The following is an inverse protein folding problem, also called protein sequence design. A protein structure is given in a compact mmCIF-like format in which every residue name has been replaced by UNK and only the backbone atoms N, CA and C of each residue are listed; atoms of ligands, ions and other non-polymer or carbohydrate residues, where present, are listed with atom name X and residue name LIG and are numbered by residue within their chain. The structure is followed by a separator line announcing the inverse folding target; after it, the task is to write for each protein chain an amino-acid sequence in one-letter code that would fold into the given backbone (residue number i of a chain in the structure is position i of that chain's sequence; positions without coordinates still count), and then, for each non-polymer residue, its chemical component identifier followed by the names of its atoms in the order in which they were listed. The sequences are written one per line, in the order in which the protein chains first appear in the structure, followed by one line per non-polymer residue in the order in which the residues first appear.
data_IF_687373414241
#
_entry.id   IF_687373414241
#
_cell.length_a   1.000
_cell.length_b   1.000
_cell.length_c   1.000
_cell.angle_alpha   90.00
_cell.angle_beta   90.00
_cell.angle_gamma   90.00
#
_symmetry.space_group_name_H-M   'P 1'
#
loop_
_entity.id
_entity.type
_entity.pdbx_description
1 polymer ?
#
# COMPACT_ATOMS: atom_id res chain seq x y z
N UNK A 1 -6.25 -11.99 -10.01
CA UNK A 1 -7.20 -11.75 -9.34
C UNK A 1 -7.45 -12.90 -8.63
N UNK A 2 -6.58 -12.87 -6.79
CA UNK A 2 -7.79 -13.59 -5.74
C UNK A 2 -8.56 -12.44 -5.22
N UNK A 3 -10.05 -12.85 -5.64
CA UNK A 3 -10.86 -11.90 -4.73
C UNK A 3 -10.46 -12.24 -3.41
N UNK A 4 -10.06 -11.17 -2.50
CA UNK A 4 -10.23 -11.19 -1.34
C UNK A 4 -10.94 -11.73 -0.50
N UNK A 5 -10.52 -12.00 0.52
CA UNK A 5 -12.21 -12.31 1.30
C UNK A 5 -12.59 -11.27 2.06
N UNK A 6 -13.67 -11.96 2.87
CA UNK A 6 -14.42 -10.49 3.36
C UNK A 6 -13.27 -10.46 4.98
N UNK A 7 -12.25 -10.62 4.73
CA UNK A 7 -10.92 -10.31 5.91
C UNK A 7 -10.14 -8.65 5.20
N UNK A 8 -10.65 -7.47 7.09
CA UNK A 8 -9.97 -6.60 5.87
C UNK A 8 -8.48 -6.89 5.99
N UNK A 9 -7.39 -7.68 6.63
CA UNK A 9 -6.13 -7.84 6.46
C UNK A 9 -6.21 -8.09 5.22
N UNK A 10 -6.73 -9.72 5.00
CA UNK A 10 -6.91 -9.97 3.35
C UNK A 10 -6.90 -8.90 1.94
N UNK A 11 -7.98 -8.03 2.35
CA UNK A 11 -7.88 -6.60 1.47
C UNK A 11 -7.00 -5.86 1.41
N UNK A 12 -6.56 -5.61 2.26
CA UNK A 12 -5.09 -4.87 2.71
C UNK A 12 -3.88 -5.38 1.78
N UNK A 13 -3.70 -6.76 2.04
CA UNK A 13 -2.65 -7.41 1.34
C UNK A 13 -3.06 -7.45 -0.29
N UNK A 14 -4.04 -7.94 -0.33
CA UNK A 14 -4.63 -7.78 -2.38
C UNK A 14 -4.49 -6.17 -2.83
N UNK A 15 -4.86 -5.32 -1.96
CA UNK A 15 -4.29 -3.92 -2.22
C UNK A 15 -2.73 -3.10 -2.37
N UNK A 16 -2.18 -3.95 -1.86
CA UNK A 16 -0.58 -3.51 -1.76
C UNK A 16 -0.37 -3.98 -3.40
N UNK A 17 -0.44 -5.63 -2.95
CA UNK A 17 -0.22 -6.18 -4.21
C UNK A 17 -0.46 -5.61 -5.76
N UNK A 18 -2.22 -4.91 -5.78
CA UNK A 18 -2.34 -4.34 -6.77
C UNK A 18 -1.76 -2.86 -7.17
N UNK A 19 -1.46 -2.26 -6.08
CA UNK A 19 -0.76 -1.11 -5.98
C UNK A 19 1.00 -1.30 -6.35
N UNK A 20 1.20 -2.27 -5.53
CA UNK A 20 2.95 -2.23 -6.15
C UNK A 20 2.86 -2.70 -7.71
N UNK A 21 1.91 -3.76 -8.13
CA UNK A 21 1.84 -3.77 -9.53
C UNK A 21 1.89 -2.89 -10.48
N UNK A 22 0.93 -2.09 -9.97
CA UNK A 22 0.31 -0.20 -10.38
C UNK A 22 1.43 0.26 -10.70
N UNK A 23 2.44 0.24 -9.67
CA UNK A 23 3.41 1.38 -9.71
C UNK A 23 4.27 0.70 -10.41
N UNK A 24 4.89 -0.42 -10.31
CA UNK A 24 5.47 -0.98 -11.33
C UNK A 24 5.29 -0.77 -13.27
N UNK A 25 4.21 -1.08 -13.35
CA UNK A 25 3.64 -1.60 -14.76
C UNK A 25 3.80 -0.24 -15.56
N UNK A 26 2.78 1.09 -14.52
CA UNK A 26 3.05 2.33 -14.89
C UNK A 26 3.96 3.36 -14.84
N UNK A 27 5.35 3.01 -14.35
CA UNK A 27 6.37 3.70 -14.23
C UNK A 27 6.60 4.71 -13.19
N UNK A 28 5.62 5.71 -13.14
CA UNK A 28 5.54 7.25 -12.37
C UNK A 28 3.70 7.20 -11.44
N UNK A 29 2.83 6.13 -11.99
CA UNK A 29 1.70 6.61 -11.80
C UNK A 29 1.37 6.73 -10.36
N UNK A 30 2.08 6.46 -8.95
CA UNK A 30 1.84 6.75 -7.84
C UNK A 30 2.30 8.51 -7.39
N UNK A 31 2.28 9.19 -8.36
CA UNK A 31 2.64 10.65 -8.00
C UNK A 31 1.33 11.22 -7.32
N UNK A 32 0.03 10.33 -7.52
CA UNK A 32 -1.04 10.70 -6.92
C UNK A 32 -0.78 10.65 -5.38
N UNK A 33 -0.40 9.84 -5.01
CA UNK A 33 0.05 9.98 -3.27
C UNK A 33 1.09 11.26 -2.93
N UNK A 34 1.93 11.71 -3.92
CA UNK A 34 2.81 13.18 -3.47
C UNK A 34 2.46 13.64 -2.77
N UNK A 35 3.59 14.55 -1.75
CA UNK A 35 3.68 15.56 -0.28
C UNK A 35 2.76 16.35 -1.12
N UNK A 36 2.20 17.47 -0.11
CA UNK A 36 1.84 18.80 -0.49
C UNK A 36 2.62 19.70 -1.25
N UNK A 37 3.91 19.37 -1.84
CA UNK A 37 4.96 20.49 -2.30
C UNK A 37 4.78 20.46 -4.31
N UNK A 38 4.06 19.20 -4.34
CA UNK A 38 3.66 19.23 -5.83
C UNK A 38 2.24 19.38 -6.21
N UNK A 39 1.24 19.65 -5.16
CA UNK A 39 0.05 20.36 -5.14
C UNK A 39 -0.36 20.99 -6.08
N UNK A 40 0.09 22.55 -6.94
CA UNK A 40 -0.54 22.94 -7.92
C UNK A 40 -0.97 22.87 -8.90
N UNK A 41 -1.01 21.83 -9.96
CA UNK A 41 -1.89 21.87 -11.31
C UNK A 41 -1.54 20.10 -11.50
N UNK A 42 -2.13 19.44 -10.77
CA UNK A 42 -2.77 17.82 -10.98
C UNK A 42 -4.15 17.91 -10.88
N UNK A 43 -4.85 17.80 -12.18
CA UNK A 43 -6.39 17.25 -12.30
C UNK A 43 -7.24 16.76 -11.32
N UNK A 44 -8.64 17.82 -10.52
CA UNK A 44 -9.05 17.75 -9.89
C UNK A 44 -9.62 15.73 -9.86
N UNK A 45 -9.56 15.32 -10.62
CA UNK A 45 -9.96 14.29 -10.98
C UNK A 45 -9.07 13.35 -10.29
N UNK A 46 -7.75 13.60 -10.78
CA UNK A 46 -6.76 12.72 -9.35
C UNK A 46 -6.69 12.71 -8.12
N UNK A 47 -6.94 13.87 -7.95
CA UNK A 47 -7.28 14.04 -6.65
C UNK A 47 -8.55 13.66 -5.36
N UNK A 48 -9.44 13.44 -6.25
CA UNK A 48 -10.37 12.73 -5.56
C UNK A 48 -10.16 10.94 -5.94
N UNK A 49 -9.86 10.71 -6.50
CA UNK A 49 -9.21 9.38 -6.46
C UNK A 49 -8.45 9.23 -5.48
N UNK A 50 -7.22 10.17 -5.38
CA UNK A 50 -6.43 9.53 -3.99
C UNK A 50 -7.10 9.93 -2.91
N UNK A 51 -7.98 10.56 -2.89
CA UNK A 51 -8.78 10.59 -1.46
C UNK A 51 -9.67 9.62 -0.98
N UNK A 52 -10.59 9.41 -2.10
CA UNK A 52 -10.88 7.94 -1.95
C UNK A 52 -10.35 6.79 -1.80
N UNK A 53 -9.26 6.81 -2.23
CA UNK A 53 -8.17 5.42 -2.14
C UNK A 53 -7.78 5.59 -0.59
N UNK A 54 -7.43 6.88 -0.18
CA UNK A 54 -6.70 7.27 1.18
C UNK A 54 -8.01 6.51 1.77
N UNK A 55 -9.58 7.18 1.87
CA UNK A 55 -10.50 6.85 2.99
C UNK A 55 -10.73 5.40 2.77
N UNK A 56 -10.53 4.76 1.49
CA UNK A 56 -11.42 3.55 1.60
C UNK A 56 -9.79 2.53 2.11
N UNK A 57 -8.68 2.55 2.56
CA UNK A 57 -7.11 2.17 2.90
C UNK A 57 -7.76 2.60 4.72
N UNK A 58 -7.75 4.02 4.96
CA UNK A 58 -8.14 4.01 6.18
C UNK A 58 -9.56 3.31 6.61
N UNK A 59 -10.43 3.44 6.53
CA UNK A 59 -11.60 2.45 6.79
C UNK A 59 -11.19 0.71 6.62
N UNK A 60 -10.19 0.47 6.02
CA UNK A 60 -9.86 -0.80 6.39
C UNK A 60 -8.91 -1.13 7.34
N UNK A 61 -7.97 -0.29 7.60
CA UNK A 61 -6.93 0.07 8.61
C UNK A 61 -7.77 -0.02 9.91
N UNK A 62 -8.79 0.85 9.92
CA UNK A 62 -9.45 0.77 11.09
C UNK A 62 -10.01 -0.53 11.72
N UNK A 63 -10.78 -1.42 10.70
CA UNK A 63 -11.34 -2.50 10.19
C UNK A 63 -10.58 -3.65 10.84
N UNK A 64 -9.45 -3.51 10.35
CA UNK A 64 -8.46 -4.41 10.43
C UNK A 64 -7.44 -4.32 12.19
N UNK A 65 -7.16 -3.48 12.47
CA UNK A 65 -6.51 -3.20 13.77
C UNK A 65 -7.12 -2.84 14.54
N UNK A 66 -8.00 -1.52 14.37
CA UNK A 66 -9.26 -1.07 15.56
C UNK A 66 -8.12 0.21 16.17
N UNK A 67 -7.43 0.31 15.12
CA UNK A 67 -6.48 1.70 16.10
C UNK A 67 -6.93 2.82 15.69
N UNK A 68 -6.74 3.68 16.75
CA UNK A 68 -6.88 5.34 16.65
C UNK A 68 -6.62 5.91 15.48
N UNK A 69 -6.67 7.01 15.16
CA UNK A 69 -6.71 7.96 14.55
C UNK A 69 -5.37 8.54 14.02
N UNK A 70 -4.23 7.94 14.99
CA UNK A 70 -2.71 9.09 15.27
C UNK A 70 -1.99 7.72 14.41
N UNK A 71 -2.55 6.31 15.21
CA UNK A 71 -1.94 5.59 14.61
C UNK A 71 -2.33 4.70 13.68
N UNK A 72 -3.42 5.02 12.86
CA UNK A 72 -3.91 4.53 11.31
C UNK A 72 -2.80 5.59 10.39
N UNK A 73 -2.92 6.79 10.80
CA UNK A 73 -1.89 8.05 9.88
C UNK A 73 -0.81 7.12 9.86
N UNK A 74 -0.34 6.74 10.96
CA UNK A 74 1.33 5.69 10.90
C UNK A 74 1.34 4.72 10.22
N UNK A 75 0.29 3.72 10.44
CA UNK A 75 -0.37 2.57 9.97
C UNK A 75 0.25 2.73 8.44
N UNK A 76 -0.96 3.70 7.68
CA UNK A 76 -0.74 4.47 6.25
C UNK A 76 -0.05 4.96 5.76
N UNK A 77 1.43 5.14 6.21
CA UNK A 77 2.61 5.67 5.86
C UNK A 77 3.44 4.16 6.02
N UNK A 78 3.51 3.58 6.66
CA UNK A 78 3.91 2.27 6.64
C UNK A 78 3.69 1.64 5.53
N UNK A 79 2.09 1.33 4.87
CA UNK A 79 1.88 0.66 4.20
C UNK A 79 2.34 1.28 2.47
N UNK A 80 2.17 2.97 3.03
CA UNK A 80 2.60 3.23 1.36
C UNK A 80 4.38 2.94 1.24
N UNK A 81 4.93 3.25 1.88
CA UNK A 81 6.55 3.41 2.31
C UNK A 81 6.99 1.61 1.65
N UNK A 82 6.09 0.83 2.53
CA UNK A 82 6.19 -0.63 1.90
C UNK A 82 5.72 -1.03 0.69
N UNK A 83 4.81 -0.58 0.26
CA UNK A 83 4.27 -0.84 -1.76
C UNK A 83 5.24 0.30 -2.23
N UNK A 84 5.53 1.58 -2.31
CA UNK A 84 6.61 1.73 -3.12
C UNK A 84 7.69 1.88 -3.09
N UNK A 85 8.41 1.14 -1.91
CA UNK A 85 9.62 1.10 -1.58
C UNK A 85 9.78 -0.40 -2.67
N UNK A 86 8.94 -1.30 -2.91
CA UNK A 86 9.00 -2.91 -2.90
C UNK A 86 8.86 -2.23 -4.88
N UNK A 87 8.65 -1.55 -5.16
CA UNK A 87 8.48 -1.16 -6.93
C UNK A 87 9.51 -0.22 -7.15
N UNK A 88 9.94 0.51 -6.24
CA UNK A 88 11.42 1.11 -6.69
C UNK A 88 12.62 0.55 -6.65
N UNK A 89 12.42 -0.51 -5.99
CA UNK A 89 13.51 -1.47 -5.48
C UNK A 89 14.11 -2.24 -7.28
N UNK A 90 12.40 -2.34 -7.62
CA UNK A 90 12.50 -3.43 -8.58
C UNK A 90 12.76 -2.62 -10.20
N UNK A 91 12.47 -1.36 -10.12
CA UNK A 91 12.86 -0.65 -10.98
C UNK A 91 14.37 -0.13 -11.01
N UNK A 92 14.67 -0.02 -10.19
CA UNK A 92 15.61 -0.10 -10.31
C UNK A 92 17.09 -1.10 -9.57
N UNK A 93 16.34 -2.27 -10.19
CA UNK A 93 16.78 -3.55 -10.79
C UNK A 93 17.97 -4.42 -9.31
N UNK A 94 17.10 -3.88 -8.16
CA UNK A 94 17.68 -4.76 -7.25
C UNK A 94 16.83 -5.97 -6.66
N UNK A 95 16.08 -6.14 -7.69
CA UNK A 95 15.66 -7.66 -7.70
C UNK A 95 15.64 -8.02 -9.08
N UNK A 96 16.75 -9.59 -9.28
CA UNK A 96 17.34 -9.49 -10.53
C UNK A 96 16.30 -9.93 -11.10
N UNK A 97 16.42 -9.78 -12.40
CA UNK A 97 15.15 -9.92 -13.93
C UNK A 97 14.88 -10.83 -14.02
N UNK A 98 16.54 -12.06 -14.29
CA UNK A 98 16.00 -13.21 -14.18
C UNK A 98 15.57 -14.43 -13.01
N UNK A 99 15.30 -13.28 -11.94
CA UNK A 99 14.27 -14.34 -10.92
C UNK A 99 13.50 -13.60 -10.55
N UNK A 100 13.14 -12.75 -10.72
CA UNK A 100 11.73 -11.85 -10.21
C UNK A 100 11.14 -11.02 -11.49
N UNK A 101 9.70 -11.49 -11.73
CA UNK A 101 9.06 -10.58 -12.43
C UNK A 101 7.91 -9.68 -11.41
N UNK A 102 7.28 -8.68 -12.26
CA UNK A 102 6.28 -7.82 -11.40
C UNK A 102 5.82 -8.95 -10.57
N UNK A 103 4.59 -9.87 -10.92
CA UNK A 103 3.94 -10.48 -9.82
C UNK A 103 4.51 -11.57 -8.85
N UNK A 104 6.21 -11.14 -8.89
CA UNK A 104 6.48 -11.56 -7.61
C UNK A 104 7.07 -10.76 -7.03
N UNK A 105 7.01 -9.75 -7.09
CA UNK A 105 7.29 -8.34 -6.16
C UNK A 105 6.08 -8.22 -5.65
N UNK A 106 4.91 -7.71 -6.43
CA UNK A 106 3.90 -7.78 -6.22
C UNK A 106 3.30 -8.17 -4.98
N UNK A 107 3.52 -9.82 -4.89
CA UNK A 107 3.18 -10.57 -4.09
C UNK A 107 4.13 -10.59 -2.65
N UNK A 108 5.15 -10.27 -2.30
CA UNK A 108 6.28 -9.48 -1.91
C UNK A 108 5.69 -8.23 -1.24
N UNK A 109 5.21 -7.51 -1.63
CA UNK A 109 4.56 -6.29 -1.18
C UNK A 109 3.44 -6.94 -0.27
N UNK A 110 2.47 -7.76 -0.83
CA UNK A 110 1.75 -8.06 -0.41
C UNK A 110 1.49 -9.33 1.37
N UNK A 111 2.55 -9.68 1.39
CA UNK A 111 3.27 -10.56 2.36
C UNK A 111 3.99 -9.48 3.18
N UNK A 112 4.70 -8.62 2.96
CA UNK A 112 5.14 -7.44 4.06
C UNK A 112 4.23 -6.83 4.39
N UNK A 113 3.12 -6.60 4.14
CA UNK A 113 2.10 -5.82 4.41
C UNK A 113 1.10 -6.54 5.71
N UNK A 114 0.68 -8.00 4.86
CA UNK A 114 0.29 -9.14 5.93
C UNK A 114 1.12 -9.14 6.81
N UNK A 115 2.47 -8.99 7.47
CA UNK A 115 3.12 -9.44 7.86
C UNK A 115 3.00 -7.73 9.22
N UNK A 116 3.45 -6.74 8.73
CA UNK A 116 2.73 -5.85 9.26
C UNK A 116 1.65 -5.15 10.12
N UNK A 117 0.43 -5.80 9.41
CA UNK A 117 -0.96 -6.15 10.35
C UNK A 117 -0.72 -6.90 11.38
N UNK A 118 -0.11 -8.01 10.90
CA UNK A 118 -0.02 -8.96 12.25
C UNK A 118 0.63 -8.84 13.53
N UNK A 119 1.55 -7.82 13.19
CA UNK A 119 2.74 -7.19 13.98
C UNK A 119 1.48 -5.75 14.25
N UNK A 120 0.83 -5.26 14.03
CA UNK A 120 -0.03 -4.23 14.60
C UNK A 120 -1.15 -4.34 15.57
N UNK A 121 -1.41 -5.76 14.94
CA UNK A 121 -2.50 -6.90 16.08
C UNK A 121 -1.76 -6.64 17.34
N UNK A 122 -0.22 -7.69 17.45
CA UNK A 122 0.04 -8.07 18.25
C UNK A 122 0.84 -6.70 19.20
N UNK A 123 1.07 -5.45 18.55
CA UNK A 123 1.51 -4.94 19.27
C UNK A 123 0.22 -3.87 20.65
N UNK A 124 -1.09 -3.38 19.97
CA UNK A 124 -2.29 -3.47 21.03
C UNK A 124 -2.74 -4.39 22.03
N UNK A 125 -2.75 -5.56 21.68
CA UNK A 125 -2.77 -6.49 22.55
C UNK A 125 -1.98 -6.56 23.42
N UNK A 126 -0.67 -5.97 24.00
CA UNK A 126 -0.09 -5.44 24.96
C UNK A 126 -0.11 -3.96 26.06
N UNK A 127 -1.25 -3.23 25.11
CA UNK A 127 -1.30 -2.43 26.11
C UNK A 127 -2.27 -2.03 26.23
#
# INVERSE_FOLDING_TARGET
MRAAGPDPGERMAAAAEAHTRHAITRGRAMDAVLPTALRLERDGLLAAASRNMREDLQQLLQQASGSDPAERDTQFEQYLATVRGYADLFEAGYFPPAHHTVDDVAARAAQAVNALMAGWKTARQQL
#
